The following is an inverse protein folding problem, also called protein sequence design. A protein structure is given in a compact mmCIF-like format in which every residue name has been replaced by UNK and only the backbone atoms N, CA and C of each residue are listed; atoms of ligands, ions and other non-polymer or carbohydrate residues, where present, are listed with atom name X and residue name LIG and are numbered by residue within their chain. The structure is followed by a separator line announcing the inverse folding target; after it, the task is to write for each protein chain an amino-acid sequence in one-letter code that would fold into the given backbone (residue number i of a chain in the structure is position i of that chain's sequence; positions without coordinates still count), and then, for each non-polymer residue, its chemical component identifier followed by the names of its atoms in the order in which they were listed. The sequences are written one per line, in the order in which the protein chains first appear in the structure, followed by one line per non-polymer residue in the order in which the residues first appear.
data_IF_319368341319
#
_entry.id   IF_319368341319
#
_cell.length_a   1.000
_cell.length_b   1.000
_cell.length_c   1.000
_cell.angle_alpha   90.00
_cell.angle_beta   90.00
_cell.angle_gamma   90.00
#
_symmetry.space_group_name_H-M   'P 1'
#
loop_
_entity.id
_entity.type
_entity.pdbx_description
1 polymer ?
#
# COMPACT_ATOMS: atom_id res chain seq x y z
N UNK A 1 1.13 -3.07 2.89
CA UNK A 1 1.82 -1.75 2.03
C UNK A 1 0.91 -2.93 0.55
N UNK A 2 0.39 -2.22 -0.09
CA UNK A 2 -0.04 -2.64 -1.22
C UNK A 2 0.18 -2.15 -2.77
N UNK A 3 -0.02 -2.50 -3.56
CA UNK A 3 -0.10 -2.06 -4.96
C UNK A 3 -0.85 -2.62 -6.66
N UNK A 4 -1.34 -1.95 -6.46
CA UNK A 4 -2.34 -2.23 -8.30
C UNK A 4 -1.16 -1.58 -9.21
N UNK A 5 -0.93 -2.93 -10.58
CA UNK A 5 -0.66 -2.86 -11.69
C UNK A 5 -1.51 -2.94 -12.86
N UNK A 6 -0.97 -1.71 -13.63
CA UNK A 6 -1.54 -1.61 -15.20
C UNK A 6 -0.59 -2.12 -16.56
N UNK A 7 -0.73 -2.35 -17.23
CA UNK A 7 -0.30 -1.87 -18.70
C UNK A 7 -0.41 -0.50 -19.62
N UNK A 8 0.04 -0.39 -20.75
CA UNK A 8 -0.63 0.78 -21.22
C UNK A 8 -1.62 0.16 -22.25
N UNK A 9 -2.35 -0.98 -22.51
CA UNK A 9 -3.26 -1.57 -23.07
C UNK A 9 -4.43 -1.62 -22.33
N UNK A 10 -4.42 -1.75 -21.22
CA UNK A 10 -5.84 -1.59 -19.96
C UNK A 10 -5.83 -2.69 -19.41
N UNK A 11 -4.83 -3.97 -19.52
CA UNK A 11 -4.77 -5.04 -18.39
C UNK A 11 -4.64 -4.84 -17.17
N UNK A 12 -5.27 -5.41 -16.24
CA UNK A 12 -4.80 -5.28 -14.49
C UNK A 12 -4.08 -6.13 -13.80
N UNK A 13 -3.09 -6.29 -13.78
CA UNK A 13 -2.73 -7.49 -13.32
C UNK A 13 -2.59 -8.14 -11.65
N UNK A 14 -2.87 -8.93 -11.48
CA UNK A 14 -3.17 -9.28 -9.98
C UNK A 14 -1.80 -10.46 -9.69
N UNK A 15 -1.69 -10.97 -8.51
CA UNK A 15 -0.89 -11.55 -8.51
C UNK A 15 -0.45 -11.68 -6.52
N UNK A 16 0.60 -12.59 -6.38
CA UNK A 16 1.00 -13.41 -5.02
C UNK A 16 1.70 -12.74 -4.34
N UNK A 17 1.53 -12.14 -3.16
CA UNK A 17 2.63 -11.68 -2.25
C UNK A 17 3.79 -12.46 -1.82
N UNK A 18 5.04 -11.98 -1.88
CA UNK A 18 5.82 -12.80 -1.32
C UNK A 18 6.02 -12.62 0.69
N UNK A 19 5.14 -11.80 0.42
CA UNK A 19 5.74 -11.25 2.02
C UNK A 19 6.27 -10.26 2.08
N UNK A 20 6.88 -9.64 3.31
CA UNK A 20 8.24 -8.23 3.28
C UNK A 20 9.45 -8.48 4.07
N UNK A 21 10.38 -8.35 3.72
CA UNK A 21 11.61 -8.27 4.96
C UNK A 21 11.90 -7.20 5.32
N UNK A 22 12.46 -6.48 6.46
CA UNK A 22 12.82 -5.53 7.14
C UNK A 22 12.90 -5.05 8.63
N UNK A 23 13.01 -3.37 8.56
CA UNK A 23 12.54 -2.85 9.91
C UNK A 23 11.54 -1.93 10.00
N UNK A 24 11.08 -1.91 10.74
CA UNK A 24 9.56 -0.97 11.03
C UNK A 24 8.58 -0.12 10.00
N UNK A 25 10.10 0.88 9.66
CA UNK A 25 9.98 1.98 8.76
C UNK A 25 10.35 1.69 7.60
N UNK A 26 11.10 0.40 7.27
CA UNK A 26 11.87 -0.11 5.91
C UNK A 26 11.56 -1.20 5.76
N UNK A 27 10.59 -1.59 5.01
CA UNK A 27 9.97 -2.83 4.42
C UNK A 27 10.35 -2.87 3.13
N UNK A 28 11.23 -3.92 2.54
CA UNK A 28 11.42 -4.64 0.96
C UNK A 28 9.88 -5.97 0.86
N UNK A 29 8.96 -5.36 0.19
CA UNK A 29 8.33 -6.58 -0.42
C UNK A 29 7.91 -6.55 -1.51
N UNK A 30 7.43 -7.66 -2.22
CA UNK A 30 7.08 -7.85 -3.74
C UNK A 30 5.77 -8.58 -3.76
N UNK A 31 5.30 -8.97 -5.38
CA UNK A 31 4.53 -9.72 -5.76
C UNK A 31 4.72 -10.00 -7.01
N UNK A 32 4.54 -11.56 -7.51
CA UNK A 32 4.51 -11.78 -8.38
C UNK A 32 3.43 -11.96 -9.06
N UNK A 33 3.42 -11.61 -10.45
CA UNK A 33 2.50 -11.22 -11.65
C UNK A 33 2.21 -12.34 -12.26
N UNK A 34 0.90 -12.39 -13.03
CA UNK A 34 0.67 -13.12 -13.49
C UNK A 34 1.29 -12.76 -15.07
N UNK A 35 1.17 -13.66 -16.39
CA UNK A 35 2.14 -13.57 -17.14
C UNK A 35 1.74 -11.92 -18.08
N UNK A 36 2.40 -11.20 -18.17
CA UNK A 36 2.28 -9.54 -19.32
C UNK A 36 1.86 -10.67 -20.55
N UNK A 37 1.47 -9.36 -20.81
CA UNK A 37 0.57 -9.41 -22.37
C UNK A 37 2.16 -8.44 -23.28
N UNK A 38 1.81 -9.56 -24.32
CA UNK A 38 3.31 -9.82 -24.99
C UNK A 38 3.23 -8.40 -25.77
N UNK A 39 2.21 -7.65 -25.66
CA UNK A 39 2.18 -6.46 -26.47
C UNK A 39 2.18 -5.05 -25.56
N UNK A 40 2.25 -5.24 -24.19
CA UNK A 40 2.04 -3.70 -23.35
C UNK A 40 3.57 -3.50 -23.32
N UNK A 41 3.61 -1.94 -23.54
CA UNK A 41 5.33 -1.29 -23.51
C UNK A 41 5.56 -1.04 -22.12
N UNK A 42 4.34 -0.85 -21.40
CA UNK A 42 5.08 -0.03 -19.87
C UNK A 42 3.83 -0.93 -19.06
N UNK A 43 4.46 -0.65 -17.60
CA UNK A 43 3.82 -0.86 -16.94
C UNK A 43 3.77 0.23 -15.73
N UNK A 44 2.23 0.32 -15.24
CA UNK A 44 1.89 1.72 -14.26
C UNK A 44 1.93 0.70 -13.00
N UNK A 45 2.46 1.21 -11.78
CA UNK A 45 2.45 0.70 -10.71
C UNK A 45 1.87 1.91 -9.70
N UNK A 46 0.99 1.42 -8.96
CA UNK A 46 0.05 2.78 -8.19
C UNK A 46 0.18 2.10 -6.73
N UNK A 47 1.37 2.16 -5.73
CA UNK A 47 1.27 2.01 -4.35
C UNK A 47 0.45 2.85 -3.87
N UNK A 48 -0.64 1.95 -2.85
CA UNK A 48 -1.37 1.74 -2.04
C UNK A 48 -1.02 1.81 -0.50
N UNK A 49 -0.77 3.30 0.71
CA UNK A 49 -0.37 3.10 1.90
C UNK A 49 -1.28 3.23 2.67
N UNK A 50 -1.34 2.32 4.03
CA UNK A 50 -2.12 2.39 5.39
C UNK A 50 -0.98 2.84 5.90
N UNK A 51 -1.50 4.05 6.91
CA UNK A 51 -0.80 4.66 8.15
C UNK A 51 -1.58 4.23 9.18
N UNK A 52 -1.25 3.28 9.98
CA UNK A 52 -1.81 2.90 11.49
C UNK A 52 -1.14 4.10 12.70
N UNK A 53 -1.95 4.25 13.51
CA UNK A 53 -1.74 5.36 14.53
C UNK A 53 -0.60 3.99 15.62
N UNK A 54 0.26 4.06 16.04
CA UNK A 54 1.45 3.55 16.93
C UNK A 54 0.22 3.67 18.28
N UNK A 55 0.01 2.37 18.51
CA UNK A 55 -0.32 2.51 20.30
C UNK A 55 0.41 2.62 20.80
N UNK A 56 -0.01 4.18 21.08
CA UNK A 56 1.21 4.69 22.73
C UNK A 56 0.43 3.93 24.16
N UNK A 57 1.03 2.66 24.44
CA UNK A 57 1.40 2.49 25.74
C UNK A 57 2.73 2.87 25.95
N UNK A 58 3.51 3.35 25.05
CA UNK A 58 4.69 4.06 25.42
C UNK A 58 4.38 5.32 24.58
N UNK A 59 4.08 6.15 26.09
CA UNK A 59 4.64 7.82 26.48
C UNK A 59 4.54 8.87 25.92
N UNK A 60 3.19 9.78 25.99
CA UNK A 60 2.96 11.03 25.39
C UNK A 60 2.56 11.19 23.69
N UNK A 61 0.81 11.83 24.09
CA UNK A 61 0.20 12.31 22.92
C UNK A 61 0.47 13.63 23.36
N UNK A 62 -0.09 14.63 22.00
CA UNK A 62 -0.76 14.40 21.49
C UNK A 62 -0.58 15.07 19.88
N UNK A 63 -1.47 14.88 18.71
CA UNK A 63 -3.34 15.18 18.46
C UNK A 63 -3.83 14.11 18.00
N UNK A 64 -4.96 14.15 18.22
CA UNK A 64 -5.74 15.20 19.26
C UNK A 64 -7.13 13.62 20.03
N UNK A 65 -7.15 14.52 21.37
CA UNK A 65 -7.71 14.05 22.23
C UNK A 65 -8.81 12.55 22.15
N UNK A 66 -8.88 12.06 22.94
CA UNK A 66 -9.51 10.52 22.97
C UNK A 66 -10.35 10.79 24.17
N UNK A 67 -11.70 10.93 23.76
CA UNK A 67 -12.10 11.04 24.30
C UNK A 67 -13.40 9.45 24.57
N UNK A 68 -12.97 8.89 25.21
CA UNK A 68 -13.14 7.40 25.55
C UNK A 68 -14.68 7.46 26.17
N UNK A 69 -15.62 8.19 25.49
CA UNK A 69 -17.17 7.72 26.11
C UNK A 69 -17.89 6.93 25.19
N UNK A 70 -18.06 6.25 26.33
CA UNK A 70 -19.69 5.16 25.83
C UNK A 70 -20.26 5.00 24.91
N UNK A 71 -20.48 4.27 23.69
CA UNK A 71 -21.34 4.12 22.98
C UNK A 71 -21.38 4.62 21.37
N UNK A 72 -21.02 3.79 20.48
CA UNK A 72 -21.41 4.20 18.89
C UNK A 72 -19.74 4.59 18.37
N UNK A 73 -19.90 3.30 17.08
CA UNK A 73 -19.05 4.03 16.05
C UNK A 73 -17.31 3.73 15.99
N UNK A 74 -16.98 2.86 15.54
CA UNK A 74 -15.65 2.63 15.35
C UNK A 74 -15.03 3.81 14.25
N UNK A 75 -14.16 4.62 14.74
CA UNK A 75 -13.77 5.44 13.88
C UNK A 75 -12.48 4.86 13.23
N UNK A 76 -12.61 4.43 12.17
CA UNK A 76 -10.96 4.10 11.84
C UNK A 76 -9.87 4.73 12.11
N UNK A 77 -9.02 3.96 12.30
CA UNK A 77 -7.63 4.14 14.12
C UNK A 77 -6.46 4.26 12.59
N UNK A 78 -6.92 4.59 11.05
CA UNK A 78 -6.11 4.53 10.01
C UNK A 78 -6.35 5.44 8.82
N UNK A 79 -5.29 5.67 8.23
CA UNK A 79 -5.00 6.53 7.44
C UNK A 79 -4.87 5.46 5.86
N UNK A 80 -6.02 6.13 4.59
CA UNK A 80 -5.01 5.37 3.38
C UNK A 80 -4.99 6.58 2.80
N UNK A 81 -3.51 6.38 1.85
CA UNK A 81 -3.26 7.15 0.69
C UNK A 81 -2.67 6.39 -0.47
N UNK A 82 -3.14 7.11 -1.40
CA UNK A 82 -2.21 6.19 -2.94
C UNK A 82 -1.39 7.12 -3.42
N UNK A 83 -0.01 6.82 -3.55
CA UNK A 83 0.76 7.64 -3.82
C UNK A 83 1.10 7.77 -5.29
N UNK A 84 2.20 8.49 -5.90
CA UNK A 84 2.41 8.71 -7.15
C UNK A 84 3.00 7.37 -8.28
N UNK A 85 2.21 7.33 -9.35
CA UNK A 85 2.37 6.04 -10.15
C UNK A 85 4.07 6.12 -10.20
N UNK A 86 4.34 4.81 -10.27
CA UNK A 86 5.54 4.39 -11.16
C UNK A 86 5.50 3.63 -12.52
N UNK A 87 6.23 4.28 -13.50
CA UNK A 87 6.13 3.97 -14.96
C UNK A 87 7.48 3.29 -15.32
N UNK A 88 7.05 2.10 -15.63
CA UNK A 88 8.66 0.98 -16.06
C UNK A 88 8.14 1.18 -17.87
N UNK A 89 9.08 1.30 -18.46
CA UNK A 89 9.18 0.74 -19.65
C UNK A 89 9.98 -0.74 -19.65
N UNK A 90 9.31 -1.78 -20.58
CA UNK A 90 9.46 -2.81 -20.74
C UNK A 90 10.59 -3.26 -21.54
N UNK A 91 11.54 -3.26 -21.57
CA UNK A 91 12.49 -4.15 -22.49
C UNK A 91 12.01 -5.36 -23.20
N UNK A 92 12.08 -5.48 -24.38
CA UNK A 92 11.68 -6.38 -25.12
C UNK A 92 13.15 -6.86 -26.02
#
# INVERSE_FOLDING_TARGET
MDFTIKDDIGNVYGGTNFGGRGFPNDISTGKTLEKIDERAKTLTIVPHVRLTKSSENDGEQPFGESVVSNGTTEVADYKETTLAPIVINLQK
#
